data_IF_257642320809
#
_entry.id   IF_257642320809
#
_cell.length_a   1.000
_cell.length_b   1.000
_cell.length_c   1.000
_cell.angle_alpha   90.00
_cell.angle_beta   90.00
_cell.angle_gamma   90.00
#
_symmetry.space_group_name_H-M   'P 1'
#
loop_
_entity.id
_entity.type
_entity.pdbx_description
1 polymer ?
#
# COMPACT_ATOMS: atom_id res chain seq x y z
N UNK A 1 -18.16 -11.31 -22.70
CA UNK A 1 -16.99 -10.25 -22.71
C UNK A 1 -16.69 -9.95 -21.74
N UNK A 2 -15.87 -10.97 -20.70
CA UNK A 2 -16.12 -11.66 -19.94
C UNK A 2 -14.99 -10.77 -18.83
N UNK A 3 -15.11 -9.77 -18.31
CA UNK A 3 -13.59 -9.40 -17.02
C UNK A 3 -13.99 -9.95 -15.94
N UNK A 4 -13.71 -11.08 -15.43
CA UNK A 4 -13.99 -11.58 -14.38
C UNK A 4 -13.59 -10.78 -12.99
N UNK A 5 -14.41 -10.36 -12.20
CA UNK A 5 -14.02 -9.42 -10.82
C UNK A 5 -13.00 -10.62 -10.10
N UNK A 6 -12.40 -10.71 -9.53
CA UNK A 6 -12.17 -11.22 -8.87
C UNK A 6 -12.64 -10.85 -7.35
N UNK A 7 -13.58 -11.59 -7.10
CA UNK A 7 -14.07 -11.16 -5.83
C UNK A 7 -13.19 -12.24 -4.95
N UNK A 8 -12.44 -11.37 -4.22
CA UNK A 8 -11.99 -12.30 -3.11
C UNK A 8 -11.86 -13.21 -2.11
N UNK A 9 -12.82 -14.75 -2.50
CA UNK A 9 -12.87 -15.19 -1.72
C UNK A 9 -13.25 -15.31 0.29
N UNK A 10 -13.58 -14.61 1.03
CA UNK A 10 -13.79 -14.56 2.43
C UNK A 10 -13.58 -15.88 3.11
N UNK A 11 -12.54 -16.39 3.36
CA UNK A 11 -12.36 -17.90 3.85
C UNK A 11 -12.38 -16.94 5.46
N UNK A 12 -13.35 -17.07 6.19
CA UNK A 12 -13.56 -17.32 7.82
C UNK A 12 -12.25 -16.86 8.72
N UNK A 13 -13.31 -15.96 9.55
CA UNK A 13 -12.11 -15.07 10.36
C UNK A 13 -11.59 -13.73 10.23
N UNK A 14 -12.88 -12.89 10.27
CA UNK A 14 -12.20 -11.05 9.69
C UNK A 14 -12.24 -10.94 8.33
N UNK A 15 -13.48 -10.30 7.53
CA UNK A 15 -13.27 -10.05 6.02
C UNK A 15 -12.73 -8.67 6.41
N UNK A 16 -11.17 -8.53 6.16
CA UNK A 16 -10.20 -7.89 5.88
C UNK A 16 -10.23 -7.50 4.87
N UNK A 17 -10.34 -6.18 4.98
CA UNK A 17 -10.25 -5.78 3.33
C UNK A 17 -10.09 -4.37 3.05
N UNK A 18 -9.04 -4.20 2.32
CA UNK A 18 -7.79 -3.02 1.87
C UNK A 18 -7.88 -2.22 0.60
N UNK A 19 -7.28 -1.46 0.06
CA UNK A 19 -7.82 -0.57 -0.77
C UNK A 19 -6.68 0.77 -0.85
N UNK A 20 -5.45 0.83 -1.66
CA UNK A 20 -5.14 1.94 -2.12
C UNK A 20 -6.22 2.73 -2.95
N UNK A 21 -6.66 4.08 -2.84
CA UNK A 21 -7.20 5.19 -3.54
C UNK A 21 -6.37 6.25 -4.91
N UNK A 22 -5.17 6.27 -4.17
CA UNK A 22 -3.97 7.03 -5.05
C UNK A 22 -2.78 6.84 -3.46
N UNK A 23 -1.77 7.05 -4.54
CA UNK A 23 -0.07 7.59 -4.01
C UNK A 23 0.51 8.04 -4.63
N UNK A 24 1.20 8.71 -3.91
CA UNK A 24 2.79 9.95 -4.49
C UNK A 24 3.93 10.21 -4.19
N UNK A 25 4.43 10.60 -4.65
CA UNK A 25 6.34 10.86 -3.77
C UNK A 25 6.31 12.41 -3.99
N UNK A 26 6.38 12.54 -2.79
CA UNK A 26 6.48 14.12 -2.21
C UNK A 26 8.00 14.04 -2.00
N UNK A 27 8.58 14.74 -3.08
CA UNK A 27 10.05 15.25 -3.21
C UNK A 27 10.34 15.89 -1.98
N UNK A 28 9.90 17.08 -1.44
CA UNK A 28 10.41 17.65 -0.30
C UNK A 28 10.10 17.34 0.58
N UNK A 29 9.42 16.35 1.26
CA UNK A 29 9.40 15.68 2.60
C UNK A 29 10.48 13.88 2.43
N UNK A 30 10.41 13.67 1.04
CA UNK A 30 11.02 12.49 0.82
C UNK A 30 10.07 11.02 1.51
N UNK A 31 8.77 11.47 1.41
CA UNK A 31 7.35 10.44 1.76
C UNK A 31 7.01 9.97 0.51
N UNK A 32 6.26 8.73 0.57
CA UNK A 32 5.08 8.24 -0.19
C UNK A 32 3.86 8.34 0.31
N UNK A 33 3.24 9.28 -0.17
CA UNK A 33 1.83 9.89 0.53
C UNK A 33 0.82 9.75 -0.19
N UNK A 34 -0.71 9.44 0.24
CA UNK A 34 -1.58 8.72 -0.55
C UNK A 34 -3.11 8.66 0.54
N UNK A 35 -3.80 7.80 -0.38
CA UNK A 35 -5.00 7.56 0.52
C UNK A 35 -5.41 6.62 0.54
N UNK A 36 -6.05 5.48 1.25
CA UNK A 36 -6.52 4.16 1.09
C UNK A 36 -7.53 3.96 1.93
N UNK A 37 -8.60 2.74 1.78
CA UNK A 37 -10.00 2.69 2.60
C UNK A 37 -9.27 0.99 3.23
N UNK A 38 -10.29 1.05 4.24
CA UNK A 38 -9.94 -0.52 5.13
C UNK A 38 -9.18 -0.93 5.63
N UNK A 39 -8.82 -2.11 5.83
CA UNK A 39 -8.13 -2.84 7.36
C UNK A 39 -6.52 -2.62 6.96
N UNK A 40 -6.12 -1.78 6.34
CA UNK A 40 -4.73 -1.78 6.18
C UNK A 40 -3.87 -1.08 6.92
N UNK A 41 -3.12 -1.31 7.73
CA UNK A 41 -2.33 -0.97 8.82
C UNK A 41 -1.01 -0.70 8.86
N UNK A 42 -0.37 -1.72 8.04
CA UNK A 42 1.24 -1.43 7.66
C UNK A 42 1.51 -1.38 6.34
N UNK A 43 2.70 -1.12 5.47
CA UNK A 43 2.85 -1.51 4.29
C UNK A 43 4.60 -1.94 4.13
N UNK A 44 4.97 -2.61 3.19
CA UNK A 44 6.43 -2.44 2.90
C UNK A 44 6.30 -1.70 1.39
N UNK A 45 7.03 -1.13 0.83
CA UNK A 45 7.40 -0.94 -0.83
C UNK A 45 8.46 -1.66 -1.05
N UNK A 46 8.19 -1.51 -2.37
CA UNK A 46 9.68 -2.25 -3.66
C UNK A 46 9.83 -0.98 -4.71
N UNK A 47 10.83 -0.37 -4.80
CA UNK A 47 11.24 0.99 -5.44
C UNK A 47 12.48 -0.35 -7.08
N UNK A 48 12.08 0.18 -8.04
CA UNK A 48 12.78 -0.10 -8.47
C UNK A 48 13.05 -1.55 -8.92
N UNK A 49 12.47 -2.35 -8.01
CA UNK A 49 12.76 -3.89 -7.60
C UNK A 49 13.33 -4.38 -6.24
N UNK A 50 14.21 -3.03 -5.87
CA UNK A 50 14.53 -3.32 -4.15
C UNK A 50 13.62 -2.93 -3.31
N UNK A 51 13.43 -3.88 -2.38
CA UNK A 51 12.16 -4.26 -1.22
C UNK A 51 12.92 -3.33 0.26
N UNK A 52 12.12 -2.25 -0.14
CA UNK A 52 12.07 -1.54 1.59
C UNK A 52 11.81 -1.86 3.02
N UNK A 53 12.19 -1.88 4.02
CA UNK A 53 11.48 -2.29 5.48
C UNK A 53 10.03 -2.09 5.51
N UNK A 54 9.23 -3.02 6.74
CA UNK A 54 7.79 -2.51 6.98
C UNK A 54 7.81 -1.48 7.47
N UNK A 55 6.54 -0.57 7.35
CA UNK A 55 6.78 0.74 7.71
C UNK A 55 5.72 1.32 7.22
N UNK A 56 5.64 2.89 7.33
CA UNK A 56 4.47 3.95 7.38
C UNK A 56 3.88 3.99 8.23
N UNK A 57 3.19 5.02 7.91
CA UNK A 57 2.21 5.22 8.81
C UNK A 57 0.53 5.44 8.70
N UNK A 58 -0.62 4.55 8.69
CA UNK A 58 -2.06 4.93 8.41
C UNK A 58 -3.10 5.47 9.00
N UNK A 59 -3.20 6.22 8.70
CA UNK A 59 -4.58 6.88 9.61
C UNK A 59 -5.29 6.84 9.53
N UNK A 60 -6.32 6.62 10.39
CA UNK A 60 -8.37 6.32 10.12
C UNK A 60 -9.00 7.32 9.85
N UNK A 61 -8.09 9.02 9.34
CA UNK A 61 -8.79 9.29 7.89
C UNK A 61 -8.96 8.75 6.68
N UNK A 62 -8.42 7.81 6.84
CA UNK A 62 -8.04 7.25 5.09
C UNK A 62 -6.73 7.75 4.34
N UNK A 63 -6.02 8.68 5.16
CA UNK A 63 -4.70 8.74 4.50
C UNK A 63 -2.67 8.01 5.32
N UNK A 64 -1.95 8.11 4.38
CA UNK A 64 -1.07 7.46 4.81
C UNK A 64 -0.04 8.16 4.11
N UNK A 65 1.18 8.06 4.92
CA UNK A 65 2.35 8.04 4.53
C UNK A 65 3.79 7.48 4.55
N UNK A 66 4.59 7.10 3.84
CA UNK A 66 5.76 6.42 3.90
C UNK A 66 7.10 6.80 3.78
N UNK A 67 7.85 6.87 4.30
CA UNK A 67 9.36 7.77 4.59
C UNK A 67 10.16 6.73 3.60
N UNK A 68 10.80 7.11 3.00
CA UNK A 68 12.01 6.58 1.24
C UNK A 68 12.85 7.55 1.24
N UNK A 69 13.94 7.08 1.08
CA UNK A 69 15.10 7.81 0.64
C UNK A 69 15.06 7.00 -0.67
N UNK A 70 14.56 5.59 -1.36
CA UNK A 70 14.83 5.41 -2.27
C UNK A 70 14.76 5.29 -4.11
N UNK A 71 13.66 6.37 -3.97
CA UNK A 71 12.75 7.06 -4.93
C UNK A 71 13.72 7.73 -5.52
N UNK A 72 14.05 7.80 -6.78
CA UNK A 72 14.36 8.21 -8.16
C UNK A 72 13.46 9.23 -8.93
N UNK A 73 13.49 10.15 -9.52
CA UNK A 73 12.74 10.24 -10.89
C UNK A 73 12.54 9.11 -12.08
N UNK A 74 11.51 9.05 -12.19
CA UNK A 74 11.07 7.79 -12.95
C UNK A 74 11.36 6.52 -12.34
N UNK A 75 11.53 6.33 -10.76
CA UNK A 75 11.56 5.11 -10.30
C UNK A 75 10.04 4.51 -10.04
N UNK A 76 10.09 3.37 -10.14
CA UNK A 76 8.75 2.39 -10.23
C UNK A 76 8.47 2.32 -8.98
N UNK A 77 7.78 2.49 -8.37
CA UNK A 77 7.28 2.31 -6.77
C UNK A 77 5.95 1.15 -6.50
N UNK A 78 6.09 0.46 -5.74
CA UNK A 78 5.23 -0.30 -5.34
C UNK A 78 4.54 -1.02 -3.84
N UNK A 79 3.68 -0.36 -3.73
CA UNK A 79 3.20 -0.54 -2.21
C UNK A 79 2.10 -1.40 -1.73
N UNK A 80 2.84 -2.76 -1.16
CA UNK A 80 2.12 -3.80 -0.77
C UNK A 80 1.10 -3.11 0.99
N UNK A 81 -0.25 -3.26 1.34
CA UNK A 81 -0.78 -3.15 2.04
C UNK A 81 -1.24 -4.30 2.63
N UNK A 82 -0.84 -3.92 4.55
CA UNK A 82 -0.95 -5.39 5.25
C UNK A 82 -1.84 -4.68 6.21
N UNK A 83 -2.85 -5.81 6.98
CA UNK A 83 -3.40 -5.66 8.48
C UNK A 83 -2.39 -6.70 9.25
N UNK A 84 -1.92 -5.78 10.25
CA UNK A 84 -0.49 -6.26 11.13
C UNK A 84 -1.28 -6.57 12.24
N UNK A 85 -2.72 -6.84 12.75
CA UNK A 85 -3.45 -6.69 13.93
C UNK A 85 -3.41 -8.45 14.05
N UNK A 86 -4.31 -8.70 12.67
CA UNK A 86 -4.84 -10.21 12.55
C UNK A 86 -4.40 -11.22 11.75
N UNK A 87 -3.83 -10.98 10.97
CA UNK A 87 -3.40 -11.51 9.60
C UNK A 87 -2.04 -11.81 9.24
N UNK A 88 -1.26 -10.87 9.23
CA UNK A 88 -0.39 -10.43 8.58
C UNK A 88 -0.64 -10.84 6.92
N UNK A 89 -1.55 -10.52 6.66
CA UNK A 89 -2.32 -10.70 5.20
C UNK A 89 -2.30 -10.02 4.08
N UNK A 90 -1.57 -9.96 2.91
CA UNK A 90 -1.63 -8.65 1.89
C UNK A 90 -3.33 -8.45 1.85
N UNK A 91 -3.72 -6.59 1.75
CA UNK A 91 -4.88 -6.58 1.27
C UNK A 91 -5.03 -6.26 -0.11
N UNK A 92 -4.16 -5.27 -0.09
CA UNK A 92 -4.09 -4.77 -1.30
C UNK A 92 -2.41 -4.00 -1.88
N UNK A 93 -2.67 -3.85 -3.24
CA UNK A 93 -1.08 -3.23 -3.69
C UNK A 93 -1.24 -2.07 -4.89
N UNK A 94 -0.41 -1.24 -4.37
CA UNK A 94 -0.66 -0.32 -5.47
C UNK A 94 0.73 0.21 -6.33
N UNK A 95 1.16 0.42 -7.43
CA UNK A 95 1.99 0.61 -7.83
C UNK A 95 1.86 2.44 -8.86
N UNK A 96 3.01 2.84 -8.93
CA UNK A 96 2.98 4.51 -9.42
C UNK A 96 4.25 4.74 -9.93
N UNK A 97 4.63 5.37 -10.63
CA UNK A 97 6.10 5.91 -11.09
C UNK A 97 6.18 7.37 -10.42
N UNK A 98 7.08 7.66 -9.97
CA UNK A 98 7.55 9.08 -9.45
C UNK A 98 7.90 9.97 -9.60
#
# INVERSE_FOLDING_TARGET
MDRKEITVQSLAGSNLQGKFTGASYNWNTAYVEGTFTGDIEVAYIEVDGAVQPWGGSFNADGTFKYWTKAVKPGSKVTIYGYNKTTQHKELDKYSFTA
#
